data_IF_173882897048
#
_entry.id   IF_173882897048
#
_cell.length_a   1.000
_cell.length_b   1.000
_cell.length_c   1.000
_cell.angle_alpha   90.00
_cell.angle_beta   90.00
_cell.angle_gamma   90.00
#
_symmetry.space_group_name_H-M   'P 1'
#
loop_
_entity.id
_entity.type
_entity.pdbx_description
1 polymer ?
#
# COMPACT_ATOMS: atom_id res chain seq x y z
N UNK A 1 17.94 22.21 9.02
CA UNK A 1 17.11 23.26 9.71
C UNK A 1 17.21 23.92 10.30
N UNK A 2 16.09 24.92 11.64
CA UNK A 2 16.11 25.54 12.15
C UNK A 2 16.33 24.94 13.91
N UNK A 3 17.12 25.12 14.96
CA UNK A 3 17.02 24.52 15.86
C UNK A 3 15.21 24.16 16.39
N UNK A 4 14.81 24.99 16.51
CA UNK A 4 12.78 24.78 16.56
C UNK A 4 12.46 24.66 15.35
N UNK A 5 11.88 23.36 15.32
CA UNK A 5 11.46 23.01 14.22
C UNK A 5 9.88 21.94 14.57
N UNK A 6 8.89 22.00 14.14
CA UNK A 6 7.76 20.68 13.95
C UNK A 6 7.61 19.84 12.81
N UNK A 7 8.03 18.56 13.56
CA UNK A 7 7.95 17.71 12.48
C UNK A 7 6.39 17.40 12.15
N UNK A 8 5.64 17.28 11.08
CA UNK A 8 4.33 16.39 10.95
C UNK A 8 5.11 14.85 9.55
N UNK A 9 4.44 14.00 10.44
CA UNK A 9 4.72 12.45 10.01
C UNK A 9 3.16 11.97 9.31
N UNK A 10 2.66 12.00 8.15
CA UNK A 10 1.83 11.22 7.77
C UNK A 10 2.60 9.93 7.52
N UNK A 11 1.32 9.20 7.69
CA UNK A 11 1.07 7.46 7.26
C UNK A 11 2.34 7.12 8.71
N UNK A 12 2.49 7.67 9.70
CA UNK A 12 3.34 7.29 10.84
C UNK A 12 3.62 5.59 11.16
N UNK A 13 3.00 5.25 11.01
CA UNK A 13 2.69 3.74 11.16
C UNK A 13 3.47 2.97 10.55
N UNK A 14 3.69 3.32 8.96
CA UNK A 14 4.48 3.30 8.12
C UNK A 14 5.81 3.67 8.24
N UNK A 15 5.76 4.92 7.97
CA UNK A 15 7.37 5.80 8.10
C UNK A 15 7.83 5.41 9.19
N UNK A 16 7.29 5.33 10.52
CA UNK A 16 8.70 5.14 11.16
C UNK A 16 9.27 3.93 11.43
N UNK A 17 8.29 3.09 11.21
CA UNK A 17 9.03 1.69 10.49
C UNK A 17 10.48 1.37 9.58
N UNK A 18 9.87 2.52 8.62
CA UNK A 18 10.75 2.61 7.52
C UNK A 18 12.47 3.40 8.03
N UNK A 19 11.86 4.52 8.71
CA UNK A 19 13.01 5.09 9.64
C UNK A 19 13.77 4.07 9.86
N UNK A 20 13.15 3.41 10.90
CA UNK A 20 13.98 2.22 12.34
C UNK A 20 15.15 1.27 10.97
N UNK A 21 14.58 1.01 10.29
CA UNK A 21 15.21 -0.08 9.13
C UNK A 21 16.40 0.28 8.16
N UNK A 22 15.98 2.03 7.47
CA UNK A 22 16.57 2.23 6.80
C UNK A 22 18.10 2.38 7.00
N UNK A 23 18.62 2.68 8.24
CA UNK A 23 20.33 2.60 8.45
C UNK A 23 20.84 1.30 8.38
N UNK A 24 20.25 0.68 8.92
CA UNK A 24 21.00 -1.35 8.66
C UNK A 24 21.00 -1.63 7.10
N UNK A 25 19.41 -1.08 6.95
CA UNK A 25 19.34 -1.64 5.11
C UNK A 25 20.65 -1.18 4.46
N UNK A 26 20.73 0.52 4.51
CA UNK A 26 22.17 0.52 3.58
C UNK A 26 23.49 0.37 4.36
N UNK A 27 23.65 0.12 5.27
CA UNK A 27 24.66 -0.59 5.71
C UNK A 27 24.93 -1.70 5.23
N UNK A 28 24.04 -2.71 4.93
CA UNK A 28 24.42 -4.16 4.61
C UNK A 28 24.26 -4.32 3.40
N UNK A 29 24.08 -3.26 2.31
CA UNK A 29 24.06 -3.18 1.12
C UNK A 29 25.49 -2.68 0.65
N UNK A 30 25.82 -1.40 1.42
CA UNK A 30 26.91 -0.91 0.97
C UNK A 30 27.87 -1.66 1.68
N UNK A 31 28.63 -2.31 2.80
CA UNK A 31 29.45 -2.97 3.62
C UNK A 31 29.19 -4.53 2.35
N UNK A 32 28.85 -4.78 1.43
CA UNK A 32 28.63 -6.60 0.37
C UNK A 32 28.98 -5.70 -0.70
N UNK A 33 28.98 -4.19 -1.00
CA UNK A 33 29.59 -3.80 -2.04
C UNK A 33 30.93 -3.32 -1.74
N UNK A 34 30.98 -3.03 -0.89
CA UNK A 34 32.67 -2.62 -0.28
C UNK A 34 33.41 -3.87 -0.20
N UNK A 35 33.12 -4.83 0.51
CA UNK A 35 33.78 -6.16 0.68
C UNK A 35 33.92 -6.86 -0.93
N UNK A 36 32.87 -6.50 -2.01
CA UNK A 36 33.35 -7.69 -3.32
C UNK A 36 34.04 -6.15 -4.67
N UNK A 37 34.72 -5.11 -3.38
CA UNK A 37 35.09 -4.42 -4.49
C UNK A 37 34.23 -2.92 -5.32
N UNK A 38 32.81 -2.98 -5.46
CA UNK A 38 32.39 -2.20 -6.20
C UNK A 38 32.01 -0.86 -5.82
N UNK A 39 32.41 -0.66 -4.55
CA UNK A 39 32.51 0.62 -3.76
C UNK A 39 33.72 0.99 -3.10
N UNK A 40 33.98 1.76 -2.66
CA UNK A 40 35.43 2.78 -1.99
C UNK A 40 34.65 2.68 -0.26
N UNK A 41 35.46 2.08 0.50
CA UNK A 41 35.31 2.07 1.84
C UNK A 41 34.39 3.63 2.53
N UNK A 42 34.83 4.24 1.98
CA UNK A 42 34.13 5.87 2.03
C UNK A 42 32.52 5.81 1.70
N UNK A 43 32.31 5.01 1.16
CA UNK A 43 30.64 5.13 0.55
C UNK A 43 30.01 4.82 2.14
N UNK A 44 30.52 3.92 2.84
CA UNK A 44 29.78 3.94 4.16
C UNK A 44 29.52 4.94 5.09
N UNK A 45 30.49 6.12 5.13
CA UNK A 45 29.88 7.64 5.59
C UNK A 45 28.87 8.14 4.99
N UNK A 46 28.53 8.02 3.88
CA UNK A 46 26.97 8.55 3.66
C UNK A 46 26.29 7.55 3.99
N UNK A 47 25.37 7.94 5.11
CA UNK A 47 24.36 6.97 5.33
C UNK A 47 23.33 7.75 6.05
N UNK A 48 21.86 7.04 6.18
CA UNK A 48 21.04 7.76 6.55
C UNK A 48 21.41 7.67 8.29
N UNK A 49 20.31 8.48 8.91
CA UNK A 49 20.39 8.64 10.43
C UNK A 49 19.92 7.63 10.56
N UNK A 50 20.48 6.89 11.97
CA UNK A 50 20.06 5.75 13.16
C UNK A 50 18.91 6.79 13.66
N UNK A 51 17.74 5.52 14.35
CA UNK A 51 16.50 5.76 15.08
C UNK A 51 17.03 7.00 16.13
N UNK A 52 17.87 6.86 16.86
CA UNK A 52 18.23 7.51 18.11
C UNK A 52 18.61 8.75 17.76
N UNK A 53 19.42 8.77 16.45
CA UNK A 53 20.14 10.03 16.12
C UNK A 53 19.50 11.05 15.35
N UNK A 54 18.06 10.04 15.05
CA UNK A 54 16.76 11.26 14.25
C UNK A 54 16.22 11.19 15.54
N UNK A 55 15.61 10.79 16.65
CA UNK A 55 14.92 11.01 17.88
C UNK A 55 15.63 12.25 18.71
N UNK A 56 16.86 12.28 18.37
CA UNK A 56 17.63 13.17 19.18
C UNK A 56 17.66 14.78 18.57
N UNK A 57 17.38 14.82 17.42
CA UNK A 57 17.17 16.58 16.53
C UNK A 57 15.75 16.78 16.53
N UNK A 58 14.71 15.72 17.01
CA UNK A 58 13.23 15.89 16.87
C UNK A 58 12.61 16.51 18.52
N UNK A 59 11.95 18.04 18.29
CA UNK A 59 11.73 18.83 19.78
C UNK A 59 10.80 18.53 19.40
N UNK A 60 9.76 18.52 18.19
CA UNK A 60 8.13 18.55 18.47
C UNK A 60 7.91 17.52 17.51
N UNK A 61 6.70 16.61 17.44
CA UNK A 61 6.67 15.89 16.25
C UNK A 61 4.95 15.56 16.68
N UNK A 62 4.16 15.52 15.21
CA UNK A 62 3.31 15.12 15.43
C UNK A 62 2.89 14.05 14.31
N UNK A 63 2.37 12.73 15.07
CA UNK A 63 2.34 11.50 14.25
C UNK A 63 0.76 11.35 14.02
N UNK A 64 0.22 11.05 12.30
CA UNK A 64 -0.79 11.27 11.55
C UNK A 64 -1.06 9.97 11.36
N UNK A 65 -1.83 9.23 11.50
CA UNK A 65 -2.51 7.95 11.15
C UNK A 65 -3.99 7.63 11.02
N UNK A 66 -4.08 6.69 10.52
CA UNK A 66 -5.53 6.48 10.72
C UNK A 66 -5.50 4.93 11.62
N UNK A 67 -4.17 4.18 11.67
CA UNK A 67 -3.62 3.28 11.99
C UNK A 67 -2.10 3.46 12.68
N UNK A 68 -2.24 4.24 14.44
CA UNK A 68 -0.78 4.42 14.57
C UNK A 68 -0.48 2.90 15.37
N UNK A 69 0.44 2.58 15.12
CA UNK A 69 1.18 1.66 15.56
C UNK A 69 1.72 1.80 17.35
N UNK A 70 2.56 0.49 17.59
CA UNK A 70 2.71 0.46 18.95
C UNK A 70 3.67 1.56 19.60
N UNK A 71 4.68 1.98 18.50
CA UNK A 71 5.76 2.77 18.88
C UNK A 71 5.07 4.15 19.47
N UNK A 72 4.29 4.77 18.22
CA UNK A 72 3.71 6.41 18.08
C UNK A 72 2.79 6.43 19.39
N UNK A 73 1.99 4.80 19.83
CA UNK A 73 1.40 5.23 21.14
C UNK A 73 1.99 4.93 22.44
N UNK A 74 3.59 4.60 22.17
CA UNK A 74 4.34 4.37 23.30
C UNK A 74 4.68 6.14 23.70
N UNK A 75 5.04 6.70 22.65
CA UNK A 75 5.74 7.71 22.22
C UNK A 75 4.81 9.29 22.96
N UNK A 76 4.04 8.99 22.42
CA UNK A 76 2.46 10.31 22.67
C UNK A 76 2.26 10.02 24.17
N UNK A 77 1.43 11.36 24.57
CA UNK A 77 0.84 11.63 25.86
C UNK A 77 -0.58 11.71 25.63
N UNK A 78 -0.95 12.44 24.23
CA UNK A 78 -2.31 12.71 24.13
C UNK A 78 -2.43 12.47 22.76
N UNK A 79 -3.84 11.29 22.63
CA UNK A 79 -4.25 10.86 21.14
C UNK A 79 -5.07 11.78 20.89
N UNK A 80 -5.27 12.47 19.51
CA UNK A 80 -7.04 13.32 19.33
C UNK A 80 -7.01 12.78 18.33
N UNK A 81 -8.31 12.03 18.27
CA UNK A 81 -9.19 11.76 17.61
C UNK A 81 -9.96 12.14 16.48
N UNK A 82 -9.84 12.33 15.17
CA UNK A 82 -10.46 12.96 13.77
C UNK A 82 -11.82 12.05 13.25
N UNK A 83 -12.48 11.60 14.38
CA UNK A 83 -13.54 10.42 13.65
C UNK A 83 -14.95 11.64 12.26
N UNK A 84 -14.37 12.07 11.44
CA UNK A 84 -15.64 12.65 10.29
C UNK A 84 -15.76 11.73 9.06
N UNK A 85 -17.20 11.87 8.76
CA UNK A 85 -17.76 11.04 7.81
C UNK A 85 -18.66 12.00 7.25
N UNK A 86 -17.93 12.86 6.46
CA UNK A 86 -19.04 13.64 6.21
C UNK A 86 -19.90 13.53 5.06
N UNK A 87 -19.50 12.34 4.25
CA UNK A 87 -20.46 11.67 3.30
C UNK A 87 -21.51 11.10 4.28
N UNK A 88 -21.55 10.18 5.67
CA UNK A 88 -22.28 9.43 5.48
C UNK A 88 -21.87 8.44 4.92
N UNK A 89 -21.10 7.89 4.29
CA UNK A 89 -20.89 6.63 4.09
C UNK A 89 -20.51 5.51 5.47
N UNK A 90 -20.67 4.36 5.32
CA UNK A 90 -20.70 3.51 6.28
C UNK A 90 -19.26 2.44 5.07
N UNK A 91 -18.53 1.91 6.56
CA UNK A 91 -17.18 0.84 6.19
C UNK A 91 -18.12 -0.13 5.18
N UNK A 92 -17.34 -0.47 4.85
CA UNK A 92 -17.65 -1.63 3.49
C UNK A 92 -17.67 -3.21 4.16
N UNK A 93 -19.07 -3.35 4.65
CA UNK A 93 -19.31 -4.80 4.75
C UNK A 93 -18.01 -5.95 4.53
N UNK A 94 -17.73 -6.62 5.74
CA UNK A 94 -16.72 -7.76 5.60
C UNK A 94 -17.28 -9.07 5.61
N UNK A 95 -16.94 -9.85 4.83
CA UNK A 95 -17.51 -11.25 4.61
C UNK A 95 -16.28 -12.35 4.61
N UNK A 96 -16.26 -13.33 5.56
CA UNK A 96 -15.43 -14.04 5.26
C UNK A 96 -15.60 -15.90 5.14
N UNK A 97 -15.36 -16.15 4.15
CA UNK A 97 -16.59 -17.59 3.22
C UNK A 97 -14.57 -18.55 3.24
N UNK A 98 -15.07 -19.87 3.11
CA UNK A 98 -14.08 -21.03 2.87
C UNK A 98 -13.35 -20.73 1.66
N UNK A 99 -11.91 -21.09 1.74
CA UNK A 99 -11.29 -21.17 0.42
C UNK A 99 -11.55 -22.15 -0.26
N UNK A 100 -12.14 -23.13 -0.08
CA UNK A 100 -12.98 -24.16 -1.06
C UNK A 100 -13.90 -23.82 -1.67
N UNK A 101 -13.20 -23.71 -3.14
CA UNK A 101 -14.98 -23.11 -3.97
C UNK A 101 -14.69 -21.63 -4.29
N UNK A 102 -13.69 -20.72 -3.58
CA UNK A 102 -13.48 -19.77 -3.72
C UNK A 102 -13.27 -19.26 -5.30
N UNK A 103 -12.58 -20.41 -6.06
CA UNK A 103 -12.80 -19.47 -7.46
C UNK A 103 -13.94 -19.45 -7.73
N UNK A 104 -15.03 -20.32 -7.75
CA UNK A 104 -16.04 -20.42 -8.54
C UNK A 104 -17.20 -19.34 -7.68
N UNK A 105 -16.73 -19.45 -6.62
CA UNK A 105 -17.06 -18.22 -5.95
C UNK A 105 -17.14 -16.85 -5.81
N UNK A 106 -15.97 -17.24 -6.21
CA UNK A 106 -15.15 -15.09 -7.07
C UNK A 106 -15.80 -14.92 -8.33
N UNK A 107 -16.31 -15.53 -8.68
CA UNK A 107 -16.66 -15.51 -10.25
C UNK A 107 -17.97 -15.05 -10.48
N UNK A 108 -18.87 -16.16 -9.75
CA UNK A 108 -20.50 -16.15 -9.66
C UNK A 108 -20.40 -14.61 -8.77
N UNK A 109 -19.37 -13.95 -7.82
CA UNK A 109 -19.49 -12.55 -7.41
C UNK A 109 -19.39 -11.63 -8.19
N UNK A 110 -17.76 -11.56 -9.54
CA UNK A 110 -18.06 -11.04 -10.37
C UNK A 110 -19.10 -10.12 -11.29
N UNK A 111 -19.77 -11.66 -11.67
CA UNK A 111 -20.52 -11.75 -12.87
C UNK A 111 -22.01 -11.42 -11.80
N UNK A 112 -22.36 -10.99 -10.78
CA UNK A 112 -23.10 -10.72 -10.01
C UNK A 112 -23.22 -9.05 -10.02
N UNK A 113 -22.00 -8.30 -10.10
CA UNK A 113 -21.22 -7.10 -10.01
C UNK A 113 -21.39 -6.72 -11.27
N UNK A 114 -20.52 -7.23 -12.42
CA UNK A 114 -20.97 -7.16 -13.63
C UNK A 114 -21.79 -6.21 -13.97
N UNK A 115 -22.93 -7.35 -14.18
CA UNK A 115 -24.37 -7.19 -14.58
C UNK A 115 -25.57 -6.16 -14.28
N UNK A 116 -24.63 -5.44 -13.14
CA UNK A 116 -25.11 -3.94 -12.76
C UNK A 116 -24.38 -2.58 -12.80
N UNK A 117 -23.38 -3.53 -13.30
CA UNK A 117 -22.36 -2.25 -14.19
C UNK A 117 -21.66 -1.89 -13.36
N UNK A 118 -21.35 -2.56 -12.13
CA UNK A 118 -20.39 -2.00 -10.91
C UNK A 118 -19.18 -3.18 -11.87
N UNK A 119 -18.27 -2.59 -10.50
CA UNK A 119 -16.59 -2.86 -10.83
C UNK A 119 -16.27 -3.72 -9.66
N UNK A 120 -15.02 -4.53 -9.71
CA UNK A 120 -14.21 -5.50 -8.66
C UNK A 120 -13.04 -5.01 -8.59
N UNK A 121 -12.38 -5.16 -6.96
CA UNK A 121 -10.92 -5.21 -6.71
C UNK A 121 -10.56 -6.60 -6.33
N UNK A 122 -9.54 -7.41 -6.97
CA UNK A 122 -9.12 -8.70 -6.08
C UNK A 122 -7.82 -8.01 -6.07
N UNK A 123 -7.78 -8.74 -4.83
CA UNK A 123 -5.91 -8.58 -3.95
C UNK A 123 -5.54 -9.66 -3.62
N UNK A 124 -4.27 -9.96 -3.75
CA UNK A 124 -3.91 -11.46 -4.16
C UNK A 124 -2.20 -11.03 -3.35
N UNK A 125 -1.72 -12.38 -2.49
CA UNK A 125 -0.69 -12.43 -2.00
C UNK A 125 0.48 -12.72 -2.43
N UNK A 126 1.07 -12.36 -4.41
CA UNK A 126 1.71 -13.00 -4.82
C UNK A 126 1.95 -12.52 -6.17
N UNK A 127 2.55 -12.17 -6.91
CA UNK A 127 2.76 -11.66 -8.78
C UNK A 127 2.01 -12.80 -9.26
N UNK A 128 2.28 -13.59 -8.60
CA UNK A 128 2.25 -15.10 -9.52
C UNK A 128 1.11 -15.77 -9.63
N UNK A 129 0.17 -15.59 -7.98
CA UNK A 129 -1.36 -15.92 -7.94
C UNK A 129 -2.16 -14.78 -8.86
N UNK A 130 -1.65 -13.80 -9.02
CA UNK A 130 -2.43 -12.74 -9.79
C UNK A 130 -2.38 -12.77 -10.96
N UNK A 131 -1.00 -13.40 -11.62
CA UNK A 131 -1.11 -13.47 -13.09
C UNK A 131 -2.50 -15.29 -13.42
N UNK A 132 -1.90 -16.28 -12.63
CA UNK A 132 -2.20 -17.36 -12.49
C UNK A 132 -4.54 -16.66 -12.96
N UNK A 133 -4.23 -16.12 -11.69
CA UNK A 133 -5.87 -15.56 -11.64
C UNK A 133 -6.38 -14.93 -12.23
N UNK A 134 -5.85 -14.03 -13.37
CA UNK A 134 -5.98 -13.13 -14.32
C UNK A 134 -6.11 -13.78 -15.91
N UNK A 135 -5.42 -14.51 -15.78
CA UNK A 135 -5.38 -15.46 -17.24
C UNK A 135 -6.68 -16.60 -17.06
N UNK A 136 -6.91 -17.11 -15.83
CA UNK A 136 -8.15 -17.87 -15.48
C UNK A 136 -9.52 -16.95 -15.83
N UNK A 137 -9.13 -16.05 -15.18
CA UNK A 137 -10.83 -15.33 -15.88
C UNK A 137 -10.99 -14.54 -16.49
N UNK A 138 -9.54 -14.57 -17.43
CA UNK A 138 -9.59 -14.11 -19.20
C UNK A 138 -10.39 -15.43 -19.79
N UNK A 139 -9.82 -16.66 -19.43
CA UNK A 139 -10.47 -17.70 -20.05
C UNK A 139 -11.79 -18.27 -20.12
N UNK A 140 -12.62 -17.52 -18.31
CA UNK A 140 -13.43 -17.65 -18.62
C UNK A 140 -15.03 -16.38 -18.99
N UNK A 141 -14.04 -15.48 -19.73
CA UNK A 141 -14.51 -14.69 -20.53
C UNK A 141 -15.04 -12.92 -19.63
N UNK A 142 -14.31 -12.94 -18.35
CA UNK A 142 -14.22 -11.89 -17.94
C UNK A 142 -13.24 -11.08 -18.14
N UNK A 143 -13.79 -9.61 -18.86
CA UNK A 143 -12.73 -8.13 -18.89
C UNK A 143 -12.19 -7.99 -17.63
N UNK A 144 -10.87 -8.94 -17.54
CA UNK A 144 -9.85 -8.45 -16.32
C UNK A 144 -8.32 -7.21 -16.91
N UNK A 145 -7.98 -6.83 -15.76
CA UNK A 145 -6.33 -6.20 -16.03
C UNK A 145 -5.48 -6.63 -14.80
N UNK A 146 -4.55 -6.99 -14.94
CA UNK A 146 -3.75 -6.69 -14.13
C UNK A 146 -2.47 -5.77 -13.60
N UNK A 147 -2.89 -5.46 -12.35
CA UNK A 147 -1.92 -3.91 -11.83
C UNK A 147 -0.49 -5.01 -11.00
N UNK A 148 0.89 -4.59 -11.83
CA UNK A 148 1.73 -4.94 -11.37
C UNK A 148 2.65 -3.47 -10.58
N UNK A 149 3.67 -4.23 -9.72
CA UNK A 149 4.62 -3.39 -9.01
C UNK A 149 5.57 -2.17 -10.23
N UNK A 150 5.50 -3.12 -11.06
CA UNK A 150 6.62 -2.41 -12.19
C UNK A 150 5.88 -1.27 -12.99
N UNK A 151 4.79 -1.07 -13.32
CA UNK A 151 3.86 -0.19 -13.93
C UNK A 151 3.74 1.24 -13.63
N UNK A 152 4.46 2.13 -14.18
CA UNK A 152 4.41 3.58 -14.33
C UNK A 152 3.56 4.25 -14.04
N UNK A 153 3.51 5.44 -13.01
CA UNK A 153 2.53 6.26 -12.82
C UNK A 153 1.65 6.91 -13.55
N UNK A 154 1.79 7.21 -14.41
CA UNK A 154 0.99 7.80 -15.58
C UNK A 154 0.08 6.15 -16.42
N UNK A 155 0.91 5.01 -16.44
CA UNK A 155 -0.36 4.09 -16.71
C UNK A 155 -1.37 3.48 -15.72
N UNK A 156 -0.37 3.64 -14.40
CA UNK A 156 -1.21 3.24 -13.66
C UNK A 156 -2.77 4.30 -13.72
N UNK A 157 -2.76 5.53 -13.62
CA UNK A 157 -3.42 6.49 -14.03
C UNK A 157 -4.61 5.85 -15.05
N UNK A 158 -3.97 5.49 -16.25
CA UNK A 158 -5.23 4.93 -17.36
C UNK A 158 -5.83 3.97 -16.89
N UNK A 159 -5.22 2.58 -16.22
CA UNK A 159 -5.56 1.46 -15.92
C UNK A 159 -6.69 1.84 -14.76
N UNK A 160 -7.10 2.80 -13.88
CA UNK A 160 -7.52 3.55 -13.12
C UNK A 160 -8.45 4.19 -13.89
N UNK A 161 -8.52 5.20 -14.73
CA UNK A 161 -9.45 5.37 -15.60
C UNK A 161 -10.23 4.48 -16.43
N UNK A 162 -9.74 3.75 -16.89
CA UNK A 162 -10.43 2.62 -18.07
C UNK A 162 -11.27 1.45 -17.00
N UNK A 163 -11.05 1.37 -15.92
CA UNK A 163 -11.87 0.32 -14.97
C UNK A 163 -13.26 1.54 -14.64
N UNK A 164 -12.81 3.07 -14.49
CA UNK A 164 -14.34 3.75 -13.82
C UNK A 164 -14.90 3.63 -15.17
N UNK A 165 -14.08 3.52 -16.55
CA UNK A 165 -15.01 3.84 -17.79
C UNK A 165 -15.60 2.51 -18.11
N UNK A 166 -15.49 1.52 -17.44
CA UNK A 166 -15.71 0.10 -17.95
C UNK A 166 -15.49 -0.78 -19.11
N UNK A 167 -13.92 -0.03 -19.45
CA UNK A 167 -12.85 -0.85 -20.36
C UNK A 167 -13.17 -2.68 -20.07
N UNK A 168 -12.61 -2.34 -18.71
CA UNK A 168 -12.72 -4.12 -18.28
C UNK A 168 -13.36 -3.65 -16.70
N UNK A 169 -13.77 -4.68 -16.25
CA UNK A 169 -14.76 -4.71 -14.84
C UNK A 169 -14.02 -5.77 -13.96
N UNK A 170 -12.80 -6.18 -13.73
CA UNK A 170 -12.34 -6.69 -12.58
C UNK A 170 -10.55 -6.23 -12.69
N UNK A 171 -10.17 -5.17 -11.54
CA UNK A 171 -8.75 -5.23 -11.28
C UNK A 171 -8.27 -5.84 -10.83
N UNK A 172 -6.88 -6.86 -10.72
CA UNK A 172 -6.40 -7.50 -9.67
C UNK A 172 -4.86 -6.99 -9.46
N UNK A 173 -4.79 -7.04 -7.89
CA UNK A 173 -3.17 -6.30 -8.15
C UNK A 173 -3.02 -6.92 -6.44
N UNK A 174 -2.09 -6.61 -6.44
CA UNK A 174 -0.83 -6.59 -4.87
C UNK A 174 -0.47 -5.32 -4.45
N UNK A 175 -1.26 -5.45 -3.14
CA UNK A 175 -0.86 -4.38 -2.42
C UNK A 175 -0.87 -3.07 -3.19
N UNK A 176 -1.24 -2.86 -4.44
CA UNK A 176 -1.24 -1.79 -4.81
C UNK A 176 -3.33 -0.96 -4.83
N UNK A 177 -3.56 -2.08 -4.31
CA UNK A 177 -5.27 -1.11 -4.10
C UNK A 177 -5.34 -1.23 -3.09
N UNK A 178 -4.78 -0.45 -1.86
CA UNK A 178 -4.13 -0.18 -0.16
C UNK A 178 -4.97 0.99 -0.82
N UNK A 179 -4.73 2.06 0.50
CA UNK A 179 -4.85 3.50 0.59
C UNK A 179 -4.92 4.53 -0.41
N UNK A 180 -5.11 5.49 -0.61
CA UNK A 180 -5.29 6.12 -1.71
C UNK A 180 -5.48 6.06 -2.64
N UNK A 181 -7.26 5.04 -2.96
CA UNK A 181 -7.91 4.81 -4.20
C UNK A 181 -8.94 5.63 -4.06
N UNK A 182 -9.57 5.92 -4.65
CA UNK A 182 -10.89 6.51 -4.99
C UNK A 182 -11.43 6.30 -6.16
N UNK A 183 -12.19 5.02 -6.13
CA UNK A 183 -12.97 4.33 -7.47
C UNK A 183 -14.64 3.76 -6.77
N UNK A 184 -15.57 5.24 -7.01
CA UNK A 184 -16.81 5.09 -6.52
C UNK A 184 -17.76 3.59 -7.12
N UNK A 185 -17.22 3.67 -8.50
CA UNK A 185 -17.62 2.46 -9.06
C UNK A 185 -17.64 1.12 -9.03
N UNK A 186 -16.51 0.65 -7.52
CA UNK A 186 -16.39 -0.20 -7.19
C UNK A 186 -17.14 -0.57 -6.05
N UNK A 187 -17.74 -1.87 -6.03
CA UNK A 187 -18.49 -2.61 -4.73
C UNK A 187 -18.24 -3.59 -4.18
N UNK A 188 -17.05 -4.19 -5.04
CA UNK A 188 -16.49 -5.63 -4.44
C UNK A 188 -15.01 -5.12 -4.50
#
# INVERSE_FOLDING_TARGET
FPEDFLIMIDESHMTMGQIKGMYNGDQARKKMLVDYGFRLPSALDNRPLRREEFESHVHQIVYVSATPGDYEMEQTETVVEQIMRPTGLLDPEVEVRPTMGQMDDLLGEINARTEKGERVFVTTLTKKMAEDLTDYLKEMGVKVKYMHSDIKTLERTEIIRDLRLGVFDVLIGINLLREGIDVPEVSL
#
